data_IF_902979898763
#
_entry.id   IF_902979898763
#
_cell.length_a   1.000
_cell.length_b   1.000
_cell.length_c   1.000
_cell.angle_alpha   90.00
_cell.angle_beta   90.00
_cell.angle_gamma   90.00
#
_symmetry.space_group_name_H-M   'P 1'
#
loop_
_entity.id
_entity.type
_entity.pdbx_description
1 polymer ?
#
# COMPACT_ATOMS: atom_id res chain seq x y z
N UNK A 1 11.29 47.31 -19.74
CA UNK A 1 11.99 46.13 -19.45
C UNK A 1 11.01 45.75 -18.46
N UNK A 2 9.56 45.01 -18.91
CA UNK A 2 8.52 44.11 -18.20
C UNK A 2 9.34 42.54 -18.06
N UNK A 3 9.88 41.94 -17.03
CA UNK A 3 10.53 41.13 -16.67
C UNK A 3 9.09 40.22 -16.26
N UNK A 4 8.74 39.12 -17.22
CA UNK A 4 7.28 38.48 -16.51
C UNK A 4 7.62 37.67 -15.51
N UNK A 5 6.97 37.92 -14.49
CA UNK A 5 6.70 37.51 -13.13
C UNK A 5 6.42 36.20 -13.00
N UNK A 6 5.56 36.01 -13.89
CA UNK A 6 5.54 34.04 -14.28
C UNK A 6 6.59 33.33 -13.96
N UNK A 7 7.63 33.61 -15.05
CA UNK A 7 8.94 32.67 -14.89
C UNK A 7 9.69 32.28 -13.86
N UNK A 8 9.55 33.66 -12.83
CA UNK A 8 10.46 33.55 -11.03
C UNK A 8 9.38 32.31 -9.78
N UNK A 9 7.75 32.20 -10.38
CA UNK A 9 6.93 31.58 -9.42
C UNK A 9 6.45 30.17 -9.97
N UNK A 10 6.93 29.97 -10.69
CA UNK A 10 6.79 28.50 -11.54
C UNK A 10 7.91 27.53 -10.86
N UNK A 11 9.05 27.91 -10.55
CA UNK A 11 10.05 26.47 -9.48
C UNK A 11 9.65 26.15 -8.75
N UNK A 12 9.32 26.87 -8.08
CA UNK A 12 8.56 26.53 -6.30
C UNK A 12 7.56 25.48 -6.49
N UNK A 13 6.65 26.18 -7.50
CA UNK A 13 5.44 25.66 -7.24
C UNK A 13 5.48 23.96 -7.80
N UNK A 14 5.89 23.85 -8.97
CA UNK A 14 6.68 22.56 -9.73
C UNK A 14 7.37 21.48 -8.98
N UNK A 15 8.54 22.07 -8.51
CA UNK A 15 9.16 21.39 -7.14
C UNK A 15 8.46 20.86 -6.08
N UNK A 16 7.45 21.58 -5.83
CA UNK A 16 6.09 20.98 -4.77
C UNK A 16 5.60 20.11 -5.82
N UNK A 17 5.09 20.18 -6.65
CA UNK A 17 3.73 18.96 -7.35
C UNK A 17 4.56 17.35 -7.61
N UNK A 18 5.76 18.30 -8.06
CA UNK A 18 6.59 16.99 -8.50
C UNK A 18 7.21 15.72 -7.11
N UNK A 19 7.37 16.48 -5.80
CA UNK A 19 7.28 15.91 -4.54
C UNK A 19 6.06 15.12 -4.09
N UNK A 20 5.25 15.88 -3.75
CA UNK A 20 3.84 15.00 -4.38
C UNK A 20 3.78 14.42 -4.56
N UNK A 21 3.42 14.32 -6.14
CA UNK A 21 3.66 13.21 -7.00
C UNK A 21 4.38 11.77 -6.28
N UNK A 22 5.66 12.35 -6.42
CA UNK A 22 6.71 11.49 -5.70
C UNK A 22 6.22 10.43 -4.57
N UNK A 23 5.26 11.10 -3.45
CA UNK A 23 5.36 10.42 -2.45
C UNK A 23 3.66 9.78 -2.77
N UNK A 24 3.09 10.28 -3.47
CA UNK A 24 1.86 9.57 -3.86
C UNK A 24 2.54 8.11 -4.49
N UNK A 25 3.01 7.66 -5.23
CA UNK A 25 3.29 7.13 -5.89
C UNK A 25 4.43 5.97 -5.47
N UNK A 26 5.34 6.52 -4.29
CA UNK A 26 5.99 5.59 -3.60
C UNK A 26 5.42 4.95 -2.50
N UNK A 27 4.32 5.72 -1.88
CA UNK A 27 3.49 5.14 -0.77
C UNK A 27 2.10 4.21 -1.19
N UNK A 28 1.89 4.41 -2.71
CA UNK A 28 1.44 3.48 -3.28
C UNK A 28 1.83 1.64 -3.63
N UNK A 29 2.93 2.21 -3.96
CA UNK A 29 3.62 0.83 -4.13
C UNK A 29 4.08 -0.03 -3.13
N UNK A 30 4.79 0.61 -2.12
CA UNK A 30 4.62 0.45 -0.85
C UNK A 30 3.65 -0.30 0.03
N UNK A 31 2.07 0.68 0.20
CA UNK A 31 0.92 0.33 0.03
C UNK A 31 0.70 -1.17 -0.47
N UNK A 32 1.01 -1.45 -1.46
CA UNK A 32 0.43 -2.67 -2.24
C UNK A 32 1.34 -4.04 -1.84
N UNK A 33 2.36 -3.47 -1.50
CA UNK A 33 3.30 -4.06 -0.93
C UNK A 33 2.91 -4.85 0.26
N UNK A 34 2.78 -3.95 0.90
CA UNK A 34 2.22 -4.27 2.24
C UNK A 34 1.04 -4.76 2.86
N UNK A 35 -0.13 -4.99 1.64
CA UNK A 35 -1.39 -5.61 1.58
C UNK A 35 -1.19 -6.81 1.17
N UNK A 36 0.31 -7.62 0.01
CA UNK A 36 -0.10 -8.67 -0.14
C UNK A 36 1.06 -9.31 0.75
N UNK A 37 2.09 -8.70 1.11
CA UNK A 37 3.02 -9.55 2.57
C UNK A 37 2.18 -9.37 3.87
N UNK A 38 1.55 -8.93 4.40
CA UNK A 38 1.36 -8.54 5.50
C UNK A 38 -0.17 -8.62 5.69
N UNK A 39 -1.02 -7.94 5.28
CA UNK A 39 -2.25 -8.27 5.24
C UNK A 39 -3.51 -9.55 4.93
N UNK A 40 -2.75 -9.94 3.79
CA UNK A 40 -2.94 -11.20 3.08
C UNK A 40 -2.43 -12.21 4.39
N UNK A 41 -1.09 -12.50 4.33
CA UNK A 41 -0.76 -13.58 5.20
C UNK A 41 -1.91 -13.84 6.81
N UNK A 42 -1.64 -12.65 7.31
CA UNK A 42 -2.61 -11.65 8.92
C UNK A 42 -4.02 -12.07 8.28
N UNK A 43 -4.86 -12.06 7.43
CA UNK A 43 -5.85 -12.65 6.98
C UNK A 43 -6.26 -14.29 6.80
N UNK A 44 -5.10 -14.81 5.92
CA UNK A 44 -5.10 -16.74 5.84
C UNK A 44 -4.96 -17.19 7.12
N UNK A 45 -3.94 -16.29 8.13
CA UNK A 45 -3.53 -16.73 9.26
C UNK A 45 -4.94 -16.88 10.56
N UNK A 46 -5.73 -16.05 10.24
CA UNK A 46 -6.93 -15.58 10.75
C UNK A 46 -7.92 -16.91 10.14
N UNK A 47 -8.05 -17.26 8.91
CA UNK A 47 -9.07 -18.50 8.13
C UNK A 47 -8.45 -19.27 8.77
N UNK A 48 -6.89 -19.36 9.13
CA UNK A 48 -6.67 -21.10 9.41
C UNK A 48 -6.71 -21.31 11.31
N UNK A 49 -7.25 -20.25 12.01
CA UNK A 49 -7.67 -20.36 13.16
C UNK A 49 -9.24 -20.35 13.52
N UNK A 50 -9.80 -20.28 12.22
CA UNK A 50 -11.47 -20.14 12.27
C UNK A 50 -12.12 -21.81 11.75
N UNK A 51 -11.33 -21.96 10.93
CA UNK A 51 -11.76 -22.97 9.83
C UNK A 51 -10.47 -24.68 10.05
N UNK A 52 -9.35 -24.28 10.06
CA UNK A 52 -8.46 -25.29 9.69
C UNK A 52 -7.57 -26.08 11.30
N UNK A 53 -7.75 -25.27 12.25
CA UNK A 53 -6.95 -25.46 13.50
C UNK A 53 -7.38 -26.96 13.87
N UNK A 54 -8.55 -27.40 14.05
CA UNK A 54 -9.64 -28.31 14.44
C UNK A 54 -9.43 -29.56 14.07
N UNK A 55 -8.51 -29.73 12.57
CA UNK A 55 -8.25 -31.06 11.64
C UNK A 55 -7.26 -31.44 12.45
N UNK A 56 -7.41 -33.27 12.89
CA UNK A 56 -6.56 -33.55 13.79
C UNK A 56 -5.60 -33.66 13.02
N UNK A 57 -5.39 -34.11 11.94
CA UNK A 57 -3.81 -34.02 10.86
C UNK A 57 -3.56 -32.87 9.92
N UNK A 58 -4.04 -31.69 10.60
CA UNK A 58 -4.13 -30.10 9.97
C UNK A 58 -2.78 -29.75 9.83
N UNK A 59 -2.89 -29.36 8.70
CA UNK A 59 -0.97 -28.53 8.49
C UNK A 59 -1.05 -26.95 9.57
N UNK A 60 0.32 -26.62 9.93
CA UNK A 60 0.32 -25.41 10.91
C UNK A 60 -0.02 -24.45 10.11
N UNK A 61 -0.54 -23.75 10.77
CA UNK A 61 -0.40 -21.97 10.33
C UNK A 61 0.50 -21.49 9.46
N UNK A 62 1.71 -21.48 9.43
CA UNK A 62 3.17 -21.08 8.65
C UNK A 62 2.55 -22.27 7.20
N UNK A 63 2.64 -23.94 7.26
CA UNK A 63 2.18 -24.17 5.85
C UNK A 63 1.15 -23.87 5.18
N UNK A 64 0.06 -23.52 6.57
CA UNK A 64 -1.26 -23.27 5.55
C UNK A 64 -0.82 -21.39 4.36
N UNK A 65 -0.21 -20.41 5.10
CA UNK A 65 -0.21 -19.61 4.83
C UNK A 65 0.68 -19.55 3.41
N UNK A 66 1.81 -20.24 3.99
CA UNK A 66 2.55 -20.84 3.02
C UNK A 66 2.15 -21.44 1.72
N UNK A 67 1.15 -22.10 1.83
CA UNK A 67 0.21 -22.56 0.72
C UNK A 67 -0.62 -21.74 0.02
N UNK A 68 -1.40 -21.21 0.66
CA UNK A 68 -1.65 -20.16 0.21
C UNK A 68 -1.41 -18.87 -0.48
N UNK A 69 -0.10 -18.53 0.14
CA UNK A 69 0.82 -17.63 -1.25
C UNK A 69 1.35 -18.72 -2.14
N UNK A 70 1.43 -20.57 -2.09
CA UNK A 70 1.64 -20.97 -4.10
C UNK A 70 0.54 -20.63 -4.45
N UNK A 71 -0.54 -20.59 -3.68
CA UNK A 71 -1.61 -20.77 -4.46
C UNK A 71 -1.98 -19.48 -5.37
N UNK A 72 -1.89 -18.31 -4.92
CA UNK A 72 -1.74 -16.93 -5.34
C UNK A 72 -0.48 -16.71 -5.90
N UNK A 73 0.47 -16.92 -6.01
CA UNK A 73 1.67 -16.87 -6.99
C UNK A 73 1.35 -17.69 -8.40
N UNK A 74 0.77 -19.17 -8.35
CA UNK A 74 0.33 -20.00 -9.35
C UNK A 74 -0.88 -19.28 -9.81
N UNK A 75 -1.16 -18.24 -9.64
CA UNK A 75 -2.14 -17.73 -10.35
C UNK A 75 -3.62 -18.41 -10.19
N UNK A 76 -3.69 -19.41 -9.27
CA UNK A 76 -5.39 -20.07 -9.30
C UNK A 76 -6.13 -19.24 -8.02
N UNK A 77 -5.19 -18.05 -7.45
CA UNK A 77 -6.07 -17.09 -6.60
C UNK A 77 -5.78 -15.97 -6.99
N UNK A 78 -5.54 -15.43 -8.25
CA UNK A 78 -5.33 -13.91 -8.78
C UNK A 78 -6.40 -13.04 -8.01
N UNK A 79 -7.65 -13.21 -7.76
CA UNK A 79 -8.06 -12.38 -7.19
C UNK A 79 -8.00 -11.75 -5.91
N UNK A 80 -7.69 -12.84 -5.07
CA UNK A 80 -6.93 -12.37 -3.54
C UNK A 80 -5.68 -11.51 -3.83
N UNK A 81 -4.76 -11.77 -4.68
CA UNK A 81 -3.57 -11.32 -4.97
C UNK A 81 -4.26 -9.79 -5.25
N UNK A 82 -4.80 -9.04 -6.40
CA UNK A 82 -5.80 -8.11 -6.93
C UNK A 82 -6.23 -7.37 -5.64
N UNK A 83 -6.81 -8.10 -4.85
CA UNK A 83 -7.80 -7.56 -3.66
C UNK A 83 -6.69 -7.27 -2.51
N UNK A 84 -6.01 -7.54 -1.82
CA UNK A 84 -4.68 -7.30 -1.39
C UNK A 84 -3.84 -6.14 -1.55
N UNK A 85 -3.53 -5.94 -2.66
CA UNK A 85 -2.75 -5.01 -3.55
C UNK A 85 -3.56 -4.21 -3.09
N UNK A 86 -4.65 -4.04 -4.26
CA UNK A 86 -6.00 -2.77 -4.21
C UNK A 86 -6.05 -2.10 -2.77
N UNK A 87 -6.19 -3.00 -2.40
CA UNK A 87 -6.52 -2.68 -0.49
C UNK A 87 -5.58 -2.09 0.35
N UNK A 88 -4.45 -2.56 0.35
CA UNK A 88 -2.94 -1.92 0.54
C UNK A 88 -2.67 -0.81 -0.35
N UNK A 89 -2.55 -0.53 -1.42
CA UNK A 89 -2.48 0.40 -2.01
C UNK A 89 -3.24 1.70 -1.85
N UNK A 90 -4.53 1.78 -1.59
CA UNK A 90 -5.34 2.50 -1.09
C UNK A 90 -5.12 3.38 0.12
N UNK A 91 -4.71 1.98 0.81
CA UNK A 91 -4.04 2.23 2.59
C UNK A 91 -2.81 3.73 2.73
N UNK A 92 -1.84 2.93 1.18
CA UNK A 92 -1.04 3.75 0.97
C UNK A 92 -1.35 5.39 0.43
N UNK A 93 -2.12 5.45 -0.32
CA UNK A 93 -2.43 6.64 -0.49
C UNK A 93 -2.82 7.06 0.08
N UNK A 94 -4.13 6.87 1.36
CA UNK A 94 -4.29 7.25 2.24
C UNK A 94 -3.45 8.36 3.49
N UNK A 95 -2.97 7.23 3.46
CA UNK A 95 -1.37 7.87 4.29
C UNK A 95 -0.49 8.61 3.72
N UNK A 96 0.12 8.84 2.35
CA UNK A 96 0.24 10.34 1.20
C UNK A 96 -0.41 10.96 1.72
N UNK A 97 -1.80 11.09 1.46
CA UNK A 97 -2.94 12.05 1.84
C UNK A 97 -2.53 12.82 2.95
N UNK A 98 -2.06 11.94 4.34
CA UNK A 98 -2.32 12.25 5.84
C UNK A 98 -0.81 13.25 6.02
N UNK A 99 -0.35 12.44 5.29
CA UNK A 99 1.06 13.54 5.60
C UNK A 99 2.08 14.46 4.87
N UNK A 100 1.03 14.69 3.62
CA UNK A 100 0.81 15.89 2.99
C UNK A 100 -0.01 16.84 3.49
N UNK A 101 -1.04 16.43 4.18
CA UNK A 101 -1.52 17.45 4.54
C UNK A 101 -1.44 17.77 5.98
N UNK A 102 -0.66 17.23 6.90
CA UNK A 102 0.09 17.86 8.05
C UNK A 102 1.03 18.05 7.63
N UNK A 103 2.20 17.57 6.85
CA UNK A 103 3.15 18.39 6.69
C UNK A 103 2.87 19.95 5.68
N UNK A 104 1.95 20.15 5.47
CA UNK A 104 1.13 21.45 4.75
C UNK A 104 0.99 22.85 5.81
N UNK A 105 0.50 22.07 7.14
CA UNK A 105 -0.44 22.95 8.15
C UNK A 105 0.97 23.26 9.36
N UNK A 106 1.96 22.36 9.21
CA UNK A 106 3.64 22.78 9.93
C UNK A 106 4.43 24.12 9.21
N UNK A 107 3.87 24.32 8.13
CA UNK A 107 4.92 25.19 7.15
C UNK A 107 4.51 26.83 6.96
N UNK A 108 3.20 26.87 8.05
CA UNK A 108 2.75 27.77 8.05
C UNK A 108 2.52 28.64 9.40
N UNK A 109 3.53 27.56 10.65
CA UNK A 109 3.85 28.59 11.82
C UNK A 109 5.18 28.60 11.95
#
# INVERSE_FOLDING_TARGET
>A
MRIPIKKFLLPGIQLRIDREIKIYFITTIVGAIVGLFILFPLNQSILFYEYVQNELDGPTVIQFVQSQFNMLFSGENSGKLMFYSIVGAMLGLLTARIHISLNSRFRYI
#
